data_IF_937678306171
#
_entry.id   IF_937678306171
#
_cell.length_a   1.000
_cell.length_b   1.000
_cell.length_c   1.000
_cell.angle_alpha   90.00
_cell.angle_beta   90.00
_cell.angle_gamma   90.00
#
_symmetry.space_group_name_H-M   'P 1'
#
loop_
_entity.id
_entity.type
_entity.pdbx_description
1 polymer ?
#
# COMPACT_ATOMS: atom_id res chain seq x y z
N UNK A 1 -38.52 12.83 43.19
CA UNK A 1 -38.23 11.31 42.50
C UNK A 1 -37.54 11.30 41.22
N UNK A 2 -37.70 11.59 40.19
CA UNK A 2 -37.38 12.26 38.62
C UNK A 2 -35.81 12.08 38.70
N UNK A 3 -34.72 12.67 39.19
CA UNK A 3 -33.72 13.29 39.67
C UNK A 3 -32.77 12.23 39.88
N UNK A 4 -33.23 11.04 40.92
CA UNK A 4 -32.98 9.79 41.30
C UNK A 4 -32.63 8.99 40.73
N UNK A 5 -33.73 8.63 39.69
CA UNK A 5 -33.99 8.09 38.60
C UNK A 5 -33.00 7.78 37.50
N UNK A 6 -32.62 9.14 37.17
CA UNK A 6 -31.80 9.58 35.75
C UNK A 6 -29.78 9.34 36.49
N UNK A 7 -29.92 9.48 37.83
CA UNK A 7 -28.47 9.41 38.47
C UNK A 7 -28.19 8.10 37.89
N UNK A 8 -29.21 7.60 38.35
CA UNK A 8 -29.03 5.34 38.70
C UNK A 8 -29.03 4.95 37.50
N UNK A 9 -29.67 5.64 36.21
CA UNK A 9 -29.31 4.97 35.29
C UNK A 9 -28.24 5.30 34.17
N UNK A 10 -27.49 6.61 34.35
CA UNK A 10 -26.16 6.49 33.78
C UNK A 10 -25.10 6.42 34.36
N UNK A 11 -25.39 5.91 35.53
CA UNK A 11 -24.19 4.78 36.37
C UNK A 11 -24.55 3.34 36.15
N UNK A 12 -25.49 2.90 35.90
CA UNK A 12 -25.71 1.60 35.21
C UNK A 12 -25.26 1.62 33.42
N UNK A 13 -25.31 2.55 32.90
CA UNK A 13 -24.88 2.90 31.64
C UNK A 13 -23.02 2.90 31.27
N UNK A 14 -22.58 3.44 32.35
CA UNK A 14 -21.42 3.55 32.43
C UNK A 14 -20.49 2.46 32.91
N UNK A 15 -21.50 1.60 33.66
CA UNK A 15 -20.62 0.08 34.39
C UNK A 15 -20.79 -0.74 33.28
N UNK A 16 -22.03 -0.46 32.32
CA UNK A 16 -21.97 -1.29 31.09
C UNK A 16 -21.01 -1.21 29.83
N UNK A 17 -20.35 -0.47 29.80
CA UNK A 17 -19.35 0.42 28.98
C UNK A 17 -17.76 -0.21 29.36
N UNK A 18 -17.72 -0.69 30.57
CA UNK A 18 -16.61 -0.76 30.78
C UNK A 18 -16.43 -2.68 30.71
N UNK A 19 -17.39 -3.64 30.47
CA UNK A 19 -17.09 -4.91 29.63
C UNK A 19 -17.19 -5.27 28.59
N UNK A 20 -17.26 -4.28 27.85
CA UNK A 20 -17.23 -4.11 26.28
C UNK A 20 -15.77 -4.46 25.92
N UNK A 21 -14.94 -3.83 26.60
CA UNK A 21 -13.79 -3.64 26.06
C UNK A 21 -13.02 -5.08 26.38
N UNK A 22 -13.48 -6.10 26.95
CA UNK A 22 -12.86 -7.00 27.55
C UNK A 22 -13.31 -8.11 26.58
N UNK A 23 -14.06 -8.16 25.63
CA UNK A 23 -15.22 -9.40 24.70
C UNK A 23 -14.54 -9.48 23.65
N UNK A 24 -13.26 -8.84 23.01
CA UNK A 24 -12.52 -9.28 21.53
C UNK A 24 -11.37 -9.21 21.49
N UNK A 25 -10.72 -9.64 22.73
CA UNK A 25 -9.26 -10.26 22.14
C UNK A 25 -9.52 -11.79 21.68
N UNK A 26 -9.55 -12.11 20.26
CA UNK A 26 -9.51 -13.76 19.89
C UNK A 26 -8.16 -13.71 20.41
N UNK A 27 -8.29 -14.92 21.36
CA UNK A 27 -6.87 -15.38 21.06
C UNK A 27 -5.19 -15.33 20.14
N UNK A 28 -5.13 -14.06 20.34
CA UNK A 28 -4.20 -13.62 19.92
C UNK A 28 -2.88 -13.49 20.74
N UNK A 29 -2.11 -14.30 21.24
CA UNK A 29 -1.11 -15.35 21.68
C UNK A 29 -0.22 -14.16 21.41
N UNK A 30 0.90 -13.76 22.14
CA UNK A 30 1.92 -12.67 21.95
C UNK A 30 3.20 -13.76 21.29
N UNK A 31 3.24 -12.93 20.57
CA UNK A 31 4.69 -13.38 19.49
C UNK A 31 5.76 -13.52 20.17
N UNK A 32 6.62 -14.82 19.98
CA UNK A 32 7.64 -15.54 20.88
C UNK A 32 8.74 -14.26 20.18
N UNK A 33 10.03 -14.37 21.07
CA UNK A 33 10.87 -13.62 20.38
C UNK A 33 11.92 -14.08 19.48
N UNK A 34 11.52 -15.03 19.05
CA UNK A 34 12.38 -15.18 17.23
C UNK A 34 11.19 -14.59 16.46
N UNK A 35 10.09 -14.49 16.83
CA UNK A 35 8.78 -14.07 15.70
C UNK A 35 9.35 -12.67 15.82
N UNK A 36 9.67 -11.94 17.32
CA UNK A 36 9.88 -10.39 17.29
C UNK A 36 11.23 -9.89 16.22
N UNK A 37 12.47 -10.67 16.67
CA UNK A 37 13.36 -10.65 15.85
C UNK A 37 13.61 -10.93 14.76
N UNK A 38 12.86 -11.72 13.99
CA UNK A 38 12.29 -11.92 12.79
C UNK A 38 11.68 -10.37 12.12
N UNK A 39 10.84 -10.15 12.48
CA UNK A 39 9.85 -8.64 12.24
C UNK A 39 10.83 -7.06 12.25
N UNK A 40 11.68 -7.60 13.27
CA UNK A 40 12.91 -6.73 13.20
C UNK A 40 13.60 -6.52 12.12
N UNK A 41 13.97 -7.52 11.70
CA UNK A 41 15.03 -7.95 10.76
C UNK A 41 14.31 -7.66 9.18
N UNK A 42 13.33 -8.10 9.18
CA UNK A 42 12.04 -8.07 7.73
C UNK A 42 11.99 -6.55 7.78
N UNK A 43 11.98 -5.79 8.80
CA UNK A 43 11.22 -4.09 9.13
C UNK A 43 12.45 -3.94 8.92
N UNK A 44 13.91 -3.30 9.23
CA UNK A 44 14.98 -3.34 9.00
C UNK A 44 15.59 -3.28 7.12
N UNK A 45 15.27 -4.40 6.41
CA UNK A 45 15.56 -4.46 5.09
C UNK A 45 14.23 -4.11 4.19
N UNK A 46 12.98 -3.53 4.83
CA UNK A 46 12.35 -2.97 3.95
C UNK A 46 12.17 -1.14 4.40
N UNK A 47 12.76 -0.96 5.68
CA UNK A 47 13.08 0.30 5.97
C UNK A 47 14.17 0.65 5.16
N UNK A 48 15.32 -0.03 4.48
CA UNK A 48 16.99 0.64 3.80
C UNK A 48 16.47 0.38 2.34
N UNK A 49 14.99 -0.43 1.94
CA UNK A 49 14.72 -0.85 0.59
C UNK A 49 15.07 0.18 -0.37
N UNK A 50 15.50 0.59 -1.47
CA UNK A 50 15.81 1.36 -2.69
C UNK A 50 14.36 0.53 -3.62
N UNK A 51 13.71 0.15 -3.14
CA UNK A 51 12.66 -0.08 -3.92
C UNK A 51 11.51 0.81 -3.68
N UNK A 52 10.60 0.49 -4.59
CA UNK A 52 9.28 1.30 -4.85
C UNK A 52 8.86 1.02 -3.09
N UNK A 53 8.56 -0.33 -2.60
CA UNK A 53 7.96 -0.48 -1.26
C UNK A 53 8.72 0.39 -0.31
N UNK A 54 9.79 0.18 -0.17
CA UNK A 54 11.08 1.08 0.50
C UNK A 54 10.67 2.78 0.18
N UNK A 55 10.67 3.04 -1.04
CA UNK A 55 10.52 4.61 -0.39
C UNK A 55 9.03 4.80 -0.65
N UNK A 56 8.15 4.50 -0.56
CA UNK A 56 6.57 3.97 0.16
C UNK A 56 6.46 4.39 1.67
N UNK A 57 7.31 3.15 1.94
CA UNK A 57 7.14 2.89 3.49
C UNK A 57 7.91 4.03 4.22
N UNK A 58 8.82 4.92 3.48
CA UNK A 58 9.90 5.68 4.01
C UNK A 58 9.41 7.26 4.37
N UNK A 59 8.58 7.25 3.35
CA UNK A 59 7.06 8.69 3.07
C UNK A 59 5.85 8.10 3.99
N UNK A 60 5.56 7.14 4.84
CA UNK A 60 4.63 7.20 5.68
C UNK A 60 3.38 5.93 5.19
N UNK A 61 4.10 5.30 4.10
CA UNK A 61 2.68 4.38 3.42
C UNK A 61 2.82 3.72 4.26
N UNK A 62 1.98 2.28 4.35
CA UNK A 62 1.91 1.28 5.31
C UNK A 62 1.51 0.36 4.65
N UNK A 63 1.99 -0.82 4.77
CA UNK A 63 1.51 -2.26 4.16
C UNK A 63 0.13 -2.41 3.68
N UNK A 64 -1.00 -2.35 4.52
CA UNK A 64 -2.08 -2.30 4.05
C UNK A 64 -2.68 -1.33 3.39
N UNK A 65 -1.75 -0.32 2.86
CA UNK A 65 -2.36 0.82 1.99
C UNK A 65 -1.87 0.34 0.47
N UNK A 66 -0.96 -0.49 0.35
CA UNK A 66 -0.86 -1.45 -0.88
C UNK A 66 -1.62 -2.66 -1.21
N UNK A 67 -1.42 -3.79 0.26
CA UNK A 67 -2.05 -4.69 0.13
C UNK A 67 -3.21 -5.12 0.42
N UNK A 68 -4.12 -3.74 1.05
CA UNK A 68 -5.25 -3.82 1.83
C UNK A 68 -5.14 -5.22 3.70
N UNK A 69 -4.06 -5.57 3.88
CA UNK A 69 -3.81 -5.93 5.05
C UNK A 69 -2.24 -5.90 5.49
N UNK A 70 -2.04 -5.94 6.33
CA UNK A 70 -1.09 -5.77 7.40
C UNK A 70 0.17 -6.50 6.80
N UNK A 71 -0.05 -7.74 6.79
CA UNK A 71 0.43 -8.67 6.71
C UNK A 71 0.44 -9.60 5.28
N UNK A 72 0.59 -9.19 3.92
CA UNK A 72 0.80 -9.79 3.02
C UNK A 72 1.02 -11.09 2.64
N UNK A 73 0.89 -11.95 1.97
CA UNK A 73 1.57 -13.33 1.33
C UNK A 73 2.22 -12.68 0.37
N UNK A 74 2.93 -13.91 -0.07
CA UNK A 74 4.45 -13.60 -1.13
C UNK A 74 3.70 -13.35 -2.25
N UNK A 75 2.76 -14.14 -2.41
CA UNK A 75 2.19 -14.34 -3.99
C UNK A 75 1.10 -13.16 -4.26
N UNK A 76 0.65 -12.33 -2.91
CA UNK A 76 -0.22 -11.00 -3.35
C UNK A 76 0.16 -9.57 -3.29
N UNK A 77 0.00 -9.48 -4.88
CA UNK A 77 0.35 -8.07 -5.42
C UNK A 77 -0.53 -7.18 -5.32
N UNK A 78 -0.39 -5.87 -4.82
CA UNK A 78 -1.28 -4.99 -4.65
C UNK A 78 -2.57 -4.55 -6.23
N UNK A 79 -3.49 -4.58 -5.72
CA UNK A 79 -4.35 -4.33 -7.36
C UNK A 79 -3.79 -2.62 -7.61
N UNK A 80 -4.78 -2.60 -9.18
CA UNK A 80 -4.50 -1.09 -9.31
C UNK A 80 -5.09 0.04 -8.90
N UNK A 81 -6.24 -0.47 -8.13
CA UNK A 81 -7.23 0.26 -7.28
C UNK A 81 -6.24 1.11 -6.45
N UNK A 82 -5.17 0.28 -5.91
CA UNK A 82 -4.78 1.49 -4.63
C UNK A 82 -3.68 1.98 -4.97
N UNK A 83 -3.45 1.82 -6.12
CA UNK A 83 -2.25 2.40 -6.67
C UNK A 83 -2.91 3.77 -6.91
N UNK A 84 -3.85 3.71 -7.93
CA UNK A 84 -4.82 4.90 -8.08
C UNK A 84 -5.69 5.65 -7.37
N UNK A 85 -5.81 4.85 -5.99
CA UNK A 85 -6.54 5.59 -5.19
C UNK A 85 -5.25 6.97 -4.32
N UNK A 86 -4.37 7.12 -4.63
CA UNK A 86 -2.95 8.09 -4.98
C UNK A 86 -2.37 8.86 -5.76
N UNK A 87 -2.79 8.10 -6.70
CA UNK A 87 -2.01 8.46 -8.66
C UNK A 87 -2.49 8.95 -9.68
N UNK A 88 -4.06 9.23 -8.99
CA UNK A 88 -5.10 9.65 -9.72
C UNK A 88 -4.94 8.77 -10.81
N UNK A 89 -6.01 8.96 -11.82
CA UNK A 89 -6.44 7.98 -12.97
C UNK A 89 -5.40 7.61 -14.27
N UNK A 90 -5.35 6.93 -14.70
CA UNK A 90 -4.85 6.42 -15.80
C UNK A 90 -4.66 7.51 -17.00
N UNK A 91 -5.78 8.01 -17.25
CA UNK A 91 -6.03 9.34 -18.05
C UNK A 91 -5.30 10.51 -17.57
N UNK A 92 -5.18 10.72 -16.47
CA UNK A 92 -4.50 11.90 -15.35
C UNK A 92 -3.14 11.72 -15.59
N UNK A 93 -2.34 10.46 -15.71
CA UNK A 93 -0.91 9.95 -15.35
C UNK A 93 -0.35 9.91 -16.89
N UNK A 94 -1.79 9.49 -17.94
CA UNK A 94 -0.90 9.62 -19.51
C UNK A 94 -0.72 11.04 -19.65
N UNK A 95 -1.36 11.98 -19.34
CA UNK A 95 -1.75 13.51 -19.47
C UNK A 95 0.09 14.26 -18.65
N UNK A 96 0.08 13.03 -17.53
CA UNK A 96 1.57 14.22 -17.35
C UNK A 96 2.52 13.64 -17.72
N UNK A 97 2.66 12.40 -18.39
CA UNK A 97 4.14 12.18 -19.60
C UNK A 97 4.31 13.16 -20.33
N UNK A 98 5.64 12.86 -20.52
CA UNK A 98 6.30 14.11 -22.06
C UNK A 98 5.93 13.93 -23.32
N UNK A 99 5.03 15.10 -23.94
CA UNK A 99 4.68 14.92 -25.04
C UNK A 99 5.14 14.61 -26.23
N UNK A 100 6.71 15.24 -26.46
CA UNK A 100 7.73 15.18 -26.71
C UNK A 100 8.05 13.77 -27.14
N UNK A 101 8.22 13.29 -26.01
CA UNK A 101 8.99 11.58 -25.95
C UNK A 101 7.80 10.58 -26.53
N UNK A 102 6.24 11.00 -25.74
CA UNK A 102 5.11 10.33 -26.17
C UNK A 102 4.90 10.74 -27.80
N UNK A 103 4.97 11.19 -28.69
CA UNK A 103 4.79 11.33 -29.70
C UNK A 103 5.82 10.41 -30.63
N UNK A 104 7.35 10.68 -30.07
CA UNK A 104 8.54 9.73 -30.35
C UNK A 104 8.52 8.32 -30.39
N UNK A 105 8.12 7.67 -28.75
CA UNK A 105 8.15 6.67 -28.16
C UNK A 105 6.99 5.51 -28.23
N UNK A 106 5.44 6.91 -27.81
CA UNK A 106 4.49 6.00 -27.10
C UNK A 106 4.56 6.78 -25.72
N UNK A 107 3.29 6.59 -25.09
CA UNK A 107 3.11 7.06 -23.75
C UNK A 107 3.00 5.68 -23.14
N UNK A 108 3.55 5.35 -22.02
CA UNK A 108 4.04 4.09 -20.84
C UNK A 108 2.51 3.87 -20.23
N UNK A 109 1.84 4.86 -19.94
CA UNK A 109 0.52 4.73 -19.49
C UNK A 109 -1.31 4.77 -20.51
N UNK A 110 -0.21 5.36 -21.60
CA UNK A 110 -1.80 5.25 -22.72
C UNK A 110 -0.91 4.34 -24.22
N UNK A 111 -0.91 3.44 -24.06
CA UNK A 111 -0.03 1.79 -25.08
C UNK A 111 -1.03 1.31 -25.68
N UNK A 112 -0.70 1.10 -26.84
CA UNK A 112 -1.35 -0.02 -27.99
C UNK A 112 -1.41 -1.60 -27.16
N UNK A 113 -0.98 -2.06 -25.88
CA UNK A 113 -1.41 -2.80 -25.05
C UNK A 113 -2.59 -3.08 -24.02
N UNK A 114 -3.32 -1.25 -24.25
CA UNK A 114 -4.27 -1.36 -23.29
C UNK A 114 -3.56 -0.74 -22.09
N UNK A 115 -4.60 -1.38 -21.02
CA UNK A 115 -4.43 -1.58 -19.48
C UNK A 115 -3.65 -2.57 -19.27
N UNK A 116 -2.50 -2.44 -18.61
CA UNK A 116 -1.40 -3.14 -18.48
C UNK A 116 -1.76 -3.04 -16.43
N UNK A 117 -1.27 -3.65 -16.03
CA UNK A 117 -1.41 -3.41 -13.85
C UNK A 117 0.06 -2.61 -13.69
N UNK A 118 -0.27 -1.52 -12.90
CA UNK A 118 0.45 -0.90 -12.48
C UNK A 118 2.09 -1.75 -12.18
N UNK A 119 1.64 -2.66 -11.38
CA UNK A 119 2.75 -3.28 -10.84
C UNK A 119 3.71 -4.54 -12.02
N UNK A 120 3.34 -4.65 -13.46
CA UNK A 120 4.42 -5.05 -14.54
C UNK A 120 4.90 -4.20 -14.55
N UNK A 121 5.47 -3.26 -14.45
CA UNK A 121 6.43 -2.08 -14.56
C UNK A 121 7.03 -1.82 -13.10
N UNK A 122 5.97 -1.56 -12.54
CA UNK A 122 6.02 -0.29 -10.83
C UNK A 122 6.33 -1.78 -9.63
N UNK A 123 7.60 -2.03 -9.94
CA UNK A 123 7.94 -3.51 -8.51
C UNK A 123 8.02 -2.52 -7.42
N UNK A 124 6.96 -3.36 -6.51
CA UNK A 124 7.52 -2.90 -4.63
C UNK A 124 8.72 -3.45 -3.98
N UNK A 125 8.88 -4.39 -4.43
CA UNK A 125 10.00 -5.49 -3.78
C UNK A 125 11.64 -5.66 -4.10
N UNK A 126 11.56 -5.22 -5.64
CA UNK A 126 12.39 -5.37 -6.31
C UNK A 126 12.66 -3.65 -7.35
N UNK A 127 13.66 -3.95 -7.91
CA UNK A 127 14.24 -2.98 -9.42
C UNK A 127 13.05 -3.21 -10.01
N UNK A 128 12.60 -2.04 -10.44
CA UNK A 128 11.14 -1.46 -11.32
C UNK A 128 11.71 -1.83 -13.10
N UNK A 129 10.78 -2.16 -13.75
CA UNK A 129 11.34 -2.74 -15.48
C UNK A 129 10.59 -1.52 -16.01
N UNK A 130 10.91 -1.42 -17.11
CA UNK A 130 9.83 -1.04 -18.00
C UNK A 130 9.51 -1.64 -18.78
N UNK A 131 8.12 -2.38 -19.28
CA UNK A 131 7.75 -3.62 -19.93
C UNK A 131 8.06 -3.39 -21.77
N UNK A 132 7.68 -2.22 -21.77
CA UNK A 132 7.64 -2.00 -23.10
C UNK A 132 8.88 -1.93 -23.36
N UNK A 133 10.46 -2.18 -23.09
CA UNK A 133 11.96 -2.06 -23.17
C UNK A 133 12.05 -3.43 -24.10
N UNK A 134 11.32 -4.42 -23.85
CA UNK A 134 11.42 -5.89 -24.26
C UNK A 134 10.95 -5.57 -25.95
N UNK A 135 10.87 -5.04 -26.02
CA UNK A 135 10.75 -4.58 -27.62
C UNK A 135 11.05 -3.18 -28.12
N UNK A 136 11.16 -1.98 -27.17
CA UNK A 136 11.33 -0.93 -27.68
C UNK A 136 12.72 -0.03 -26.80
N UNK A 137 13.41 -1.13 -27.22
CA UNK A 137 14.52 -1.03 -26.69
C UNK A 137 15.98 0.13 -26.43
N UNK A 138 15.37 0.85 -27.37
CA UNK A 138 16.06 2.01 -27.22
C UNK A 138 15.06 3.44 -27.32
N UNK A 139 13.84 3.49 -26.52
CA UNK A 139 12.79 4.10 -25.62
C UNK A 139 13.64 4.37 -24.27
N UNK A 140 14.06 5.89 -24.33
CA UNK A 140 14.50 6.73 -23.26
C UNK A 140 13.25 6.62 -21.79
N UNK A 141 13.02 5.27 -21.65
CA UNK A 141 12.06 5.39 -20.42
C UNK A 141 12.31 5.08 -18.87
N UNK A 142 12.20 5.92 -18.65
CA UNK A 142 12.70 5.89 -16.66
C UNK A 142 11.34 5.64 -16.10
N UNK A 143 11.31 4.96 -14.82
CA UNK A 143 10.32 5.47 -13.93
C UNK A 143 11.11 6.07 -12.79
N UNK A 144 10.45 7.41 -12.29
CA UNK A 144 11.28 8.12 -11.21
C UNK A 144 11.59 7.98 -10.00
N UNK A 145 12.24 8.13 -9.39
CA UNK A 145 12.24 7.78 -7.64
C UNK A 145 13.26 6.16 -7.38
N UNK A 146 13.85 5.68 -8.83
CA UNK A 146 14.35 4.28 -9.00
C UNK A 146 15.57 4.40 -9.65
#
# INVERSE_FOLDING_TARGET
MKKRLVKRLIILCLLAMTWAAAGWAGDAKPLSREELDMIREISREIDSSPYLGGLHYQNGVSCQDCHGVPQPGWDDPPEAEQCLSCHESREALAKLFDKELARKWGNPHESHLGDLDCAVCHKGHLASTVYCLGCHTNAPFSIPGQ
#
